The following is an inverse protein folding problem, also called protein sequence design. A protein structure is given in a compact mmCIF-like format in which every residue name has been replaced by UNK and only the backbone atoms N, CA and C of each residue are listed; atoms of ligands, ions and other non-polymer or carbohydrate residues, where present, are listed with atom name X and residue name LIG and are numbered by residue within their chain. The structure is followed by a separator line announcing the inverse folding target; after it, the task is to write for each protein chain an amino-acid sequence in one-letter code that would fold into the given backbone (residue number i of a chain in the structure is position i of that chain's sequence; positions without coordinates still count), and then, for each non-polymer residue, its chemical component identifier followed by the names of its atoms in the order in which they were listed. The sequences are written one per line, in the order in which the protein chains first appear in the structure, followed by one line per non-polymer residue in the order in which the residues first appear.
data_IF_407455635583
#
_entry.id   IF_407455635583
#
_cell.length_a   1.000
_cell.length_b   1.000
_cell.length_c   1.000
_cell.angle_alpha   90.00
_cell.angle_beta   90.00
_cell.angle_gamma   90.00
#
_symmetry.space_group_name_H-M   'P 1'
#
loop_
_entity.id
_entity.type
_entity.pdbx_description
1 polymer ?
#
# COMPACT_ATOMS: atom_id res chain seq x y z
N UNK A 1 25.12 67.54 -34.91
CA UNK A 1 24.05 67.27 -35.45
C UNK A 1 24.17 65.96 -35.56
N UNK A 2 22.48 65.06 -34.87
CA UNK A 2 22.56 63.61 -35.26
C UNK A 2 23.16 63.17 -34.79
N UNK A 3 22.49 62.68 -33.19
CA UNK A 3 22.66 61.75 -32.76
C UNK A 3 22.01 60.23 -32.87
N UNK A 4 22.61 59.09 -32.43
CA UNK A 4 22.39 57.99 -33.09
C UNK A 4 22.88 57.01 -31.39
N UNK A 5 21.19 57.05 -31.17
CA UNK A 5 21.35 55.84 -30.22
C UNK A 5 20.80 54.25 -30.58
N UNK A 6 22.03 53.68 -30.31
CA UNK A 6 21.85 52.11 -30.18
C UNK A 6 21.29 51.24 -28.96
N UNK A 7 20.17 51.21 -29.19
CA UNK A 7 19.71 49.89 -27.93
C UNK A 7 20.36 48.75 -27.97
N UNK A 8 21.10 48.07 -27.53
CA UNK A 8 21.70 47.05 -27.29
C UNK A 8 20.89 45.86 -26.36
N UNK A 9 19.67 45.39 -27.21
CA UNK A 9 18.87 44.45 -26.59
C UNK A 9 19.53 42.94 -25.46
N UNK A 10 20.01 43.08 -24.48
CA UNK A 10 20.52 42.40 -23.76
C UNK A 10 19.00 41.12 -23.39
N UNK A 11 19.22 39.61 -24.19
CA UNK A 11 18.64 38.93 -24.02
C UNK A 11 19.41 38.22 -22.75
N UNK A 12 18.66 38.09 -21.90
CA UNK A 12 18.72 37.41 -20.51
C UNK A 12 17.86 35.76 -20.46
N UNK A 13 18.82 34.93 -20.86
CA UNK A 13 17.96 33.72 -21.02
C UNK A 13 18.41 32.85 -19.75
N UNK A 14 17.02 33.09 -18.96
CA UNK A 14 16.59 32.29 -18.11
C UNK A 14 17.30 30.70 -17.73
N UNK A 15 17.73 30.91 -16.98
CA UNK A 15 17.93 29.13 -17.36
C UNK A 15 17.15 28.65 -16.07
N UNK A 16 15.97 27.69 -16.73
CA UNK A 16 14.67 27.38 -15.60
C UNK A 16 15.62 26.13 -15.27
N UNK A 17 16.05 25.91 -14.07
CA UNK A 17 16.67 24.79 -13.32
C UNK A 17 14.84 24.10 -12.60
N UNK A 18 14.59 23.09 -13.75
CA UNK A 18 13.72 22.02 -13.17
C UNK A 18 14.14 21.46 -11.88
N UNK A 19 13.77 21.61 -10.82
CA UNK A 19 14.35 21.17 -9.27
C UNK A 19 12.83 19.70 -9.70
N UNK A 20 13.25 18.79 -9.87
CA UNK A 20 12.77 17.25 -9.63
C UNK A 20 12.68 17.20 -8.33
N UNK A 21 11.29 17.14 -7.99
CA UNK A 21 10.79 16.38 -6.34
C UNK A 21 10.84 15.15 -6.07
N UNK A 22 11.27 14.69 -5.42
CA UNK A 22 11.05 13.55 -4.74
C UNK A 22 9.72 13.14 -5.40
N UNK A 23 9.56 12.40 -6.00
CA UNK A 23 8.00 11.32 -6.76
C UNK A 23 7.65 10.52 -5.45
N UNK A 24 6.80 11.37 -5.13
CA UNK A 24 5.74 10.56 -4.08
C UNK A 24 4.68 9.90 -5.02
N UNK A 25 5.39 8.39 -4.63
CA UNK A 25 4.25 6.95 -5.41
C UNK A 25 3.21 7.53 -5.26
N UNK A 26 2.07 8.08 -6.19
CA UNK A 26 0.71 8.03 -5.45
C UNK A 26 -0.06 6.37 -5.98
N UNK A 27 -0.47 6.01 -5.29
CA UNK A 27 -1.46 4.57 -5.14
C UNK A 27 -2.09 5.16 -6.49
N UNK A 28 -1.91 3.61 -7.20
CA UNK A 28 -2.99 3.22 -8.71
C UNK A 28 -4.06 3.28 -8.86
N UNK A 29 -4.88 3.52 -9.72
CA UNK A 29 -5.82 3.27 -9.43
C UNK A 29 -6.40 2.11 -9.59
N UNK A 30 -5.92 0.87 -9.78
CA UNK A 30 -6.28 -0.24 -9.55
C UNK A 30 -6.21 -1.00 -8.21
N UNK A 31 -4.89 -0.74 -7.03
CA UNK A 31 -5.05 -0.38 -5.55
C UNK A 31 -6.66 0.45 -5.33
N UNK A 32 -6.03 1.53 -5.06
CA UNK A 32 -7.64 2.23 -4.81
C UNK A 32 -8.71 1.59 -5.27
N UNK A 33 -9.10 0.98 -6.32
CA UNK A 33 -10.22 0.39 -6.93
C UNK A 33 -10.77 -1.00 -6.27
N UNK A 34 -9.50 -1.87 -6.06
CA UNK A 34 -9.64 -2.65 -4.94
C UNK A 34 -9.88 -2.86 -3.66
N UNK A 35 -9.19 -1.77 -3.15
CA UNK A 35 -9.18 -1.60 -1.47
C UNK A 35 -10.45 -0.88 -0.99
N UNK A 36 -11.30 0.06 -1.76
CA UNK A 36 -12.64 0.44 -1.49
C UNK A 36 -13.73 -0.35 -1.19
N UNK A 37 -13.64 -1.09 -2.33
CA UNK A 37 -14.73 -2.33 -2.37
C UNK A 37 -14.88 -3.15 -1.50
N UNK A 38 -13.99 -3.56 -0.08
CA UNK A 38 -13.51 -4.22 0.83
C UNK A 38 -14.46 -3.72 2.03
N UNK A 39 -15.61 -4.42 2.75
CA UNK A 39 -16.52 -4.09 3.88
C UNK A 39 -15.60 -3.43 4.55
N UNK A 40 -15.43 -2.23 5.66
CA UNK A 40 -15.15 -2.09 6.87
C UNK A 40 -16.22 -3.49 8.48
N UNK A 41 -15.22 -3.75 9.39
CA UNK A 41 -16.01 -4.69 10.31
C UNK A 41 -14.90 -5.77 10.96
N UNK A 42 -15.35 -6.32 11.35
CA UNK A 42 -14.58 -7.61 12.27
C UNK A 42 -14.08 -8.51 10.71
N UNK A 43 -12.89 -8.86 10.88
CA UNK A 43 -12.26 -9.61 9.89
C UNK A 43 -11.38 -11.05 10.09
N UNK A 44 -11.93 -11.73 9.89
CA UNK A 44 -11.02 -12.93 10.81
C UNK A 44 -10.04 -13.28 9.43
N UNK A 45 -8.61 -13.59 9.81
CA UNK A 45 -7.61 -14.43 9.09
C UNK A 45 -7.42 -15.83 9.45
N UNK A 46 -8.02 -17.10 8.64
CA UNK A 46 -7.74 -18.11 8.79
C UNK A 46 -7.06 -18.76 7.70
N UNK A 47 -6.18 -19.90 8.33
CA UNK A 47 -5.08 -20.46 7.30
C UNK A 47 -4.45 -21.93 7.63
N UNK A 48 -3.55 -22.39 7.28
CA UNK A 48 -2.97 -23.72 7.35
C UNK A 48 -3.64 -24.94 7.26
N UNK A 49 -3.10 -26.15 7.36
CA UNK A 49 -3.87 -27.59 7.00
C UNK A 49 -5.35 -27.41 7.66
N UNK A 50 -5.25 -26.89 8.64
CA UNK A 50 -6.41 -26.83 10.06
C UNK A 50 -7.53 -25.70 9.04
N UNK A 51 -7.26 -24.99 8.95
CA UNK A 51 -8.28 -23.79 8.44
C UNK A 51 -8.57 -23.15 9.61
N UNK A 52 -7.17 -22.98 10.60
CA UNK A 52 -7.85 -22.02 11.57
C UNK A 52 -7.26 -20.94 12.20
N UNK A 53 -7.71 -20.25 13.04
CA UNK A 53 -7.78 -18.87 13.07
C UNK A 53 -6.82 -17.88 12.78
N UNK A 54 -6.33 -17.38 12.57
CA UNK A 54 -4.48 -16.96 12.92
C UNK A 54 -4.20 -15.59 13.10
N UNK A 55 -5.89 -14.90 13.12
CA UNK A 55 -5.86 -13.51 13.68
C UNK A 55 -7.01 -12.99 13.15
N UNK A 56 -7.47 -12.04 14.34
CA UNK A 56 -8.90 -11.00 14.25
C UNK A 56 -8.32 -9.47 14.05
N UNK A 57 -9.25 -8.93 12.94
CA UNK A 57 -8.69 -7.76 13.08
C UNK A 57 -10.33 -6.52 12.73
N UNK A 58 -9.99 -5.49 13.70
CA UNK A 58 -11.23 -5.10 13.02
C UNK A 58 -10.64 -3.78 12.21
N UNK A 59 -11.29 -3.99 10.75
CA UNK A 59 -10.61 -3.23 9.41
C UNK A 59 -11.37 -2.68 9.59
N UNK A 60 -10.98 -0.81 9.70
CA UNK A 60 -11.57 0.29 9.79
C UNK A 60 -10.58 0.71 8.13
N UNK A 61 -9.21 0.48 7.92
CA UNK A 61 -8.47 0.73 6.59
C UNK A 61 -8.17 -0.70 6.26
N UNK A 62 -8.76 -1.02 5.05
CA UNK A 62 -8.36 -1.92 4.11
C UNK A 62 -6.64 -2.23 3.98
N UNK A 63 -6.10 -1.11 4.08
CA UNK A 63 -4.60 -1.43 3.88
C UNK A 63 -4.00 -2.22 4.71
N UNK A 64 -3.87 -2.00 5.92
CA UNK A 64 -4.17 -3.44 6.63
C UNK A 64 -3.80 -4.85 6.60
N UNK A 65 -4.68 -5.10 5.83
CA UNK A 65 -3.80 -6.31 5.46
C UNK A 65 -3.16 -6.60 4.03
N UNK A 66 -2.46 -5.56 4.15
CA UNK A 66 -1.13 -5.75 3.41
C UNK A 66 0.13 -6.24 3.98
N UNK A 67 -0.23 -5.75 5.34
CA UNK A 67 0.85 -6.02 6.22
C UNK A 67 0.47 -7.14 7.47
N UNK A 68 -0.32 -8.22 7.01
CA UNK A 68 -1.13 -9.08 8.10
C UNK A 68 -0.02 -9.57 8.90
N UNK A 69 0.91 -9.79 8.88
CA UNK A 69 2.03 -10.13 9.97
C UNK A 69 2.17 -9.51 11.03
N UNK A 70 1.79 -7.31 10.81
CA UNK A 70 2.88 -6.67 11.64
C UNK A 70 1.52 -5.68 12.16
N UNK A 71 0.33 -6.10 11.69
CA UNK A 71 -0.80 -5.56 11.89
C UNK A 71 -1.18 -4.11 12.00
N UNK A 72 -1.28 -2.99 13.13
CA UNK A 72 -1.35 -1.93 12.78
C UNK A 72 0.01 -1.22 12.78
N UNK A 73 1.36 -1.83 12.93
CA UNK A 73 2.65 -0.79 12.31
C UNK A 73 2.47 0.20 11.52
N UNK A 74 3.38 1.50 12.22
CA UNK A 74 3.81 2.03 11.21
C UNK A 74 4.60 1.51 9.69
N UNK A 75 4.46 0.98 8.75
CA UNK A 75 5.07 0.85 8.00
C UNK A 75 4.95 1.47 6.49
N UNK A 76 6.00 1.49 5.54
CA UNK A 76 6.55 1.98 4.46
C UNK A 76 5.44 1.05 3.22
N UNK A 77 5.17 1.18 2.20
CA UNK A 77 4.72 0.42 1.08
C UNK A 77 5.07 1.11 -0.31
N UNK A 78 5.24 -0.32 -1.16
CA UNK A 78 5.37 0.03 -2.42
C UNK A 78 4.51 -0.66 -3.00
N UNK A 79 3.52 -0.05 -3.71
CA UNK A 79 2.58 -1.08 -4.52
C UNK A 79 3.43 -1.38 -5.77
N UNK A 80 3.36 -2.67 -6.02
CA UNK A 80 4.07 -3.30 -6.99
C UNK A 80 3.39 -4.01 -8.39
N UNK A 81 2.09 -4.34 -8.07
CA UNK A 81 1.46 -4.20 -9.19
C UNK A 81 -0.26 -4.21 -8.55
N UNK A 82 -1.05 -3.92 -9.17
CA UNK A 82 -2.81 -3.78 -8.92
C UNK A 82 -3.43 -3.38 -10.57
N UNK A 83 -4.46 -4.20 -9.96
CA UNK A 83 -5.81 -4.38 -10.70
C UNK A 83 -7.11 -4.32 -10.07
N UNK A 84 -8.26 -4.21 -10.62
CA UNK A 84 -9.73 -4.91 -9.69
C UNK A 84 -9.24 -5.67 -8.80
N UNK A 85 -8.60 -7.41 -9.44
CA UNK A 85 -8.97 -8.09 -8.49
C UNK A 85 -7.85 -8.68 -7.71
N UNK A 86 -6.37 -7.87 -7.90
CA UNK A 86 -5.38 -8.45 -7.52
C UNK A 86 -4.47 -7.26 -6.89
N UNK A 87 -3.86 -6.83 -5.87
CA UNK A 87 -3.19 -6.47 -5.78
C UNK A 87 -1.32 -6.84 -5.02
N UNK A 88 -0.12 -6.28 -5.56
CA UNK A 88 1.11 -6.60 -4.35
C UNK A 88 1.61 -5.24 -3.92
N UNK A 89 2.19 -5.61 -2.81
CA UNK A 89 2.72 -4.68 -1.91
C UNK A 89 3.79 -5.22 -1.26
N UNK A 90 5.07 -4.33 -1.38
CA UNK A 90 5.88 -4.49 -0.67
C UNK A 90 5.71 -3.42 0.42
N UNK A 91 6.38 -4.15 1.55
CA UNK A 91 5.86 -3.16 3.02
C UNK A 91 7.46 -3.30 3.52
N UNK A 92 7.46 -2.52 4.33
CA UNK A 92 8.83 -2.13 5.41
C UNK A 92 8.11 -1.40 6.52
N UNK A 93 8.00 -2.29 7.58
CA UNK A 93 7.87 -1.84 9.20
C UNK A 93 9.59 -1.56 10.12
N UNK A 94 9.67 -0.44 10.48
CA UNK A 94 11.16 0.15 10.91
C UNK A 94 11.28 -0.71 12.66
N UNK A 95 11.95 -1.78 12.85
CA UNK A 95 12.60 -2.23 14.26
C UNK A 95 11.20 -3.66 14.15
N UNK A 96 10.83 -3.81 13.36
CA UNK A 96 10.17 -5.02 13.49
C UNK A 96 10.14 -6.32 11.95
N UNK A 97 10.31 -5.86 10.82
CA UNK A 97 10.67 -6.36 9.55
C UNK A 97 10.09 -5.61 8.28
N UNK A 98 9.77 -6.45 7.27
CA UNK A 98 9.44 -6.05 6.14
C UNK A 98 8.79 -7.68 5.09
N UNK A 99 8.22 -7.35 4.12
CA UNK A 99 7.20 -8.61 3.38
C UNK A 99 6.61 -7.65 2.25
N UNK A 100 6.21 -9.07 1.84
CA UNK A 100 5.51 -8.88 0.36
C UNK A 100 4.41 -9.74 0.41
N UNK A 101 2.95 -8.87 0.18
CA UNK A 101 1.69 -9.55 0.46
C UNK A 101 1.20 -9.36 -0.96
N UNK A 102 0.26 -10.42 -1.65
CA UNK A 102 -0.38 -10.27 -2.86
C UNK A 102 -1.64 -10.63 -1.99
N UNK A 103 -2.64 -9.82 -2.28
CA UNK A 103 -4.38 -10.09 -2.08
C UNK A 103 -5.07 -9.98 -3.24
N UNK A 104 -5.93 -11.02 -3.39
CA UNK A 104 -6.95 -11.44 -4.24
C UNK A 104 -8.30 -11.08 -3.91
N UNK A 105 -9.04 -10.28 -4.47
CA UNK A 105 -10.49 -9.85 -4.15
C UNK A 105 -11.07 -11.31 -4.74
N UNK A 106 -12.32 -11.78 -3.64
CA UNK A 106 -13.04 -12.11 -4.47
C UNK A 106 -14.65 -11.58 -4.30
N UNK A 107 -14.84 -11.05 -2.97
CA UNK A 107 -16.12 -10.27 -2.64
C UNK A 107 -15.90 -9.22 -1.72
N UNK A 108 -16.82 -8.15 -1.63
CA UNK A 108 -16.61 -7.42 -0.38
C UNK A 108 -16.26 -7.57 0.95
N UNK A 109 -16.01 -9.06 1.12
CA UNK A 109 -16.29 -9.68 2.37
C UNK A 109 -15.22 -11.01 2.45
N UNK A 110 -14.68 -10.98 1.23
CA UNK A 110 -13.65 -11.78 1.37
C UNK A 110 -12.65 -11.92 0.33
N UNK A 111 -11.23 -11.99 0.79
CA UNK A 111 -10.08 -12.02 0.27
C UNK A 111 -9.33 -12.81 0.61
N UNK A 112 -8.37 -13.33 -0.55
CA UNK A 112 -7.00 -14.59 -0.20
C UNK A 112 -6.17 -13.52 -0.05
N UNK A 113 -5.00 -14.23 0.83
CA UNK A 113 -3.24 -13.32 1.60
C UNK A 113 -2.28 -14.14 1.30
N UNK A 114 -1.43 -14.18 0.18
CA UNK A 114 -0.13 -14.76 0.36
C UNK A 114 0.59 -13.73 0.88
N UNK A 115 1.09 -14.12 1.81
CA UNK A 115 2.39 -12.92 2.33
C UNK A 115 3.53 -13.75 3.33
N UNK A 116 5.01 -13.47 2.49
CA UNK A 116 6.46 -13.72 3.08
C UNK A 116 7.10 -13.06 3.39
N UNK A 117 8.22 -13.22 4.16
CA UNK A 117 9.44 -11.64 4.33
C UNK A 117 9.73 -12.20 5.57
N UNK A 118 10.36 -11.18 6.51
CA UNK A 118 10.86 -11.07 7.99
C UNK A 118 10.33 -10.83 9.17
N UNK A 119 9.94 -10.95 9.86
CA UNK A 119 9.50 -10.64 11.85
C UNK A 119 10.64 -10.83 12.32
N UNK A 120 11.18 -9.59 13.07
CA UNK A 120 12.30 -9.38 14.07
C UNK A 120 13.55 -10.52 13.07
N UNK A 121 13.63 -10.34 12.08
CA UNK A 121 14.98 -11.17 11.38
C UNK A 121 14.35 -12.52 10.92
N UNK A 122 13.48 -13.03 11.32
CA UNK A 122 13.20 -14.52 11.09
C UNK A 122 12.33 -14.86 9.71
N UNK A 123 12.56 -15.27 8.95
CA UNK A 123 11.85 -15.87 7.61
C UNK A 123 10.43 -16.16 8.15
N UNK A 124 9.13 -15.74 7.27
CA UNK A 124 7.74 -16.01 7.47
C UNK A 124 6.99 -16.32 6.22
N UNK A 125 6.10 -17.16 5.74
CA UNK A 125 5.67 -17.21 5.04
C UNK A 125 3.65 -17.64 5.68
N UNK A 126 2.91 -17.00 5.03
CA UNK A 126 1.25 -16.48 5.32
C UNK A 126 0.87 -17.18 4.16
N UNK A 127 -0.29 -17.68 4.22
CA UNK A 127 -1.70 -18.19 3.72
C UNK A 127 -2.53 -18.17 4.14
N UNK A 128 -3.49 -17.47 3.88
CA UNK A 128 -4.69 -17.05 4.30
C UNK A 128 -5.74 -16.47 3.98
N UNK A 129 -7.06 -16.91 4.10
CA UNK A 129 -8.28 -16.57 3.55
C UNK A 129 -8.63 -15.06 4.66
N UNK A 130 -8.89 -14.24 4.57
CA UNK A 130 -9.48 -13.19 5.41
C UNK A 130 -10.56 -13.09 4.78
N UNK A 131 -11.91 -13.38 5.92
CA UNK A 131 -13.14 -13.30 5.99
C UNK A 131 -13.44 -12.17 6.71
N UNK A 132 -14.55 -10.94 6.59
CA UNK A 132 -15.88 -10.40 6.94
C UNK A 132 -16.92 -10.77 7.86
N UNK A 133 -16.47 -11.29 9.42
CA UNK A 133 -17.70 -11.99 10.42
C UNK A 133 -18.97 -11.26 10.69
N UNK A 134 -18.54 -10.05 10.89
CA UNK A 134 -19.61 -8.90 11.63
C UNK A 134 -19.10 -7.56 12.00
N UNK A 135 -19.60 -6.90 12.72
CA UNK A 135 -19.08 -5.58 13.15
C UNK A 135 -18.29 -5.65 14.36
N UNK A 136 -17.45 -4.68 14.41
CA UNK A 136 -15.99 -4.33 15.37
C UNK A 136 -16.85 -4.69 16.90
N UNK A 137 -15.97 -5.13 17.85
CA UNK A 137 -16.56 -4.89 18.82
C UNK A 137 -16.02 -3.74 19.56
N UNK A 138 -17.48 -3.15 20.15
CA UNK A 138 -17.15 -1.60 20.54
C UNK A 138 -17.27 -0.32 19.77
N UNK A 139 -17.67 -0.66 18.47
CA UNK A 139 -18.19 0.51 17.79
C UNK A 139 -19.77 0.87 17.95
#
# INVERSE_FOLDING_TARGET
MRSGLSWRNWAAAGLFVLVAGPGQSQPTGGERAMLTRLEAGQWELRGGSANARIAAICLGNPILLTQPRHGAAPCTRDVVAADASSMTVNYSCPGLGRGRTTIRFETPRLVQIDSQGLDHGRPFVLRAEARRVGQCAGA
#
